data_IF_717026509607
#
_entry.id   IF_717026509607
#
_cell.length_a   1.000
_cell.length_b   1.000
_cell.length_c   1.000
_cell.angle_alpha   90.00
_cell.angle_beta   90.00
_cell.angle_gamma   90.00
#
_symmetry.space_group_name_H-M   'P 1'
#
loop_
_entity.id
_entity.type
_entity.pdbx_description
1 polymer ?
#
# COMPACT_ATOMS: atom_id res chain seq x y z
N UNK A 1 2.87 -17.71 -1.75
CA UNK A 1 1.53 -17.55 -1.65
C UNK A 1 1.11 -16.38 -0.69
N UNK A 2 1.67 -15.76 0.35
CA UNK A 2 1.74 -14.68 1.15
C UNK A 2 1.32 -13.61 0.24
N UNK A 3 2.21 -13.03 0.05
CA UNK A 3 3.07 -11.80 -0.80
C UNK A 3 1.95 -11.68 -1.78
N UNK A 4 1.57 -12.84 -2.55
CA UNK A 4 0.36 -12.89 -3.87
C UNK A 4 -0.89 -11.90 -3.19
N UNK A 5 -1.48 -12.45 -1.74
CA UNK A 5 -2.40 -12.18 -1.26
C UNK A 5 -2.39 -10.52 -0.28
N UNK A 6 -0.90 -9.80 -0.26
CA UNK A 6 -0.54 -8.83 0.16
C UNK A 6 -0.74 -8.16 -1.12
N UNK A 7 -0.86 -8.34 -2.45
CA UNK A 7 -1.32 -7.63 -3.16
C UNK A 7 -2.81 -6.87 -3.90
N UNK A 8 -3.44 -8.31 -3.31
CA UNK A 8 -4.74 -7.74 -2.99
C UNK A 8 -5.32 -6.86 -1.89
N UNK A 9 -4.62 -6.88 -0.87
CA UNK A 9 -5.00 -5.96 0.34
C UNK A 9 -4.55 -4.75 0.13
N UNK A 10 -3.69 -4.46 -0.42
CA UNK A 10 -2.22 -3.36 -0.16
C UNK A 10 -3.04 -2.23 -1.70
N UNK A 11 -2.81 -3.14 -2.72
CA UNK A 11 -2.83 -2.50 -3.89
C UNK A 11 -4.45 -2.76 -4.96
N UNK A 12 -5.00 -3.56 -4.22
CA UNK A 12 -6.60 -3.82 -5.14
C UNK A 12 -7.52 -2.96 -4.21
N UNK A 13 -8.50 -2.71 -5.52
CA UNK A 13 -9.78 -2.37 -5.42
C UNK A 13 -10.52 -3.14 -4.28
N UNK A 14 -10.75 -4.15 -4.18
CA UNK A 14 -11.25 -4.92 -3.63
C UNK A 14 -10.65 -5.12 -2.08
N UNK A 15 -9.50 -4.74 -2.06
CA UNK A 15 -8.91 -4.95 -0.82
C UNK A 15 -9.37 -3.27 -0.25
N UNK A 16 -9.63 -2.68 -0.45
CA UNK A 16 -10.16 -1.02 0.04
C UNK A 16 -10.63 -1.20 1.35
N UNK A 17 -11.80 -2.55 1.40
CA UNK A 17 -12.60 -2.30 2.55
C UNK A 17 -11.51 -2.73 3.93
N UNK A 18 -10.95 -3.92 3.43
CA UNK A 18 -9.59 -4.13 4.69
C UNK A 18 -8.83 -2.75 5.12
N UNK A 19 -8.62 -2.06 3.93
CA UNK A 19 -7.71 -1.09 4.17
C UNK A 19 -8.63 0.14 5.06
N UNK A 20 -9.03 0.74 4.41
CA UNK A 20 -10.32 1.79 5.50
C UNK A 20 -10.30 1.23 6.86
N UNK A 21 -11.08 -0.03 6.95
CA UNK A 21 -10.96 -0.44 8.37
C UNK A 21 -9.96 -0.42 9.37
N UNK A 22 -8.49 -0.99 8.47
CA UNK A 22 -6.77 -1.05 9.33
C UNK A 22 -6.37 0.00 9.25
N UNK A 23 -6.53 0.51 8.47
CA UNK A 23 -5.44 1.96 7.57
C UNK A 23 -5.92 3.71 8.64
N UNK A 24 -7.78 3.64 7.91
CA UNK A 24 -7.93 4.90 8.58
C UNK A 24 -7.82 5.54 9.66
N UNK A 25 -8.33 4.36 10.66
CA UNK A 25 -7.77 4.75 12.29
C UNK A 25 -6.54 5.18 12.47
N UNK A 26 -5.50 4.74 11.79
CA UNK A 26 -4.00 5.16 11.96
C UNK A 26 -3.59 6.50 11.10
N UNK A 27 -4.60 6.89 9.94
CA UNK A 27 -4.39 8.15 9.41
C UNK A 27 -5.00 9.01 10.02
N UNK A 28 -6.14 8.91 10.33
CA UNK A 28 -7.25 10.09 10.96
C UNK A 28 -6.45 10.54 12.59
N UNK A 29 -6.08 9.16 12.92
CA UNK A 29 -5.01 9.64 14.40
C UNK A 29 -3.92 10.81 14.17
N UNK A 30 -3.34 10.08 13.27
CA UNK A 30 -1.53 10.97 12.84
C UNK A 30 -2.19 12.25 12.43
N UNK A 31 -3.51 12.63 11.63
CA UNK A 31 -3.85 14.33 10.79
C UNK A 31 -4.32 14.59 12.11
N UNK A 32 -5.31 14.23 13.18
CA UNK A 32 -5.53 15.09 14.49
C UNK A 32 -5.01 15.51 15.21
N UNK A 33 -3.51 14.87 15.48
CA UNK A 33 -2.06 14.86 16.58
C UNK A 33 -1.57 16.23 15.58
N UNK A 34 -1.56 16.13 14.02
CA UNK A 34 -0.58 17.18 13.33
C UNK A 34 -2.28 17.85 12.17
N UNK A 35 -2.59 18.74 12.59
CA UNK A 35 -3.50 19.04 11.95
C UNK A 35 -3.38 20.06 11.07
N UNK A 36 -2.92 20.35 9.75
CA UNK A 36 -2.63 21.64 8.70
C UNK A 36 -2.48 22.94 9.28
N UNK A 37 -3.86 22.75 10.17
CA UNK A 37 -3.73 24.53 10.19
C UNK A 37 -2.89 24.40 11.52
N UNK A 38 -2.04 24.18 12.19
CA UNK A 38 -0.95 24.24 13.52
C UNK A 38 0.35 23.94 13.16
N UNK A 39 0.61 22.66 11.65
CA UNK A 39 1.96 22.15 11.64
C UNK A 39 2.14 21.83 10.25
N UNK A 40 3.20 22.02 9.71
CA UNK A 40 3.63 21.86 8.36
C UNK A 40 3.90 20.15 8.36
N UNK A 41 2.53 19.61 7.64
CA UNK A 41 3.05 18.05 7.37
C UNK A 41 4.01 17.49 7.33
N UNK A 42 4.85 18.54 5.78
CA UNK A 42 6.09 17.93 5.72
C UNK A 42 7.85 18.16 6.72
N UNK A 43 7.36 18.66 7.59
CA UNK A 43 8.29 18.75 8.74
C UNK A 43 8.11 16.89 9.69
N UNK A 44 6.80 16.73 9.54
CA UNK A 44 6.39 15.72 10.60
C UNK A 44 6.62 14.56 9.76
N UNK A 45 8.13 13.34 10.22
CA UNK A 45 8.25 12.42 9.84
C UNK A 45 7.79 11.10 10.57
N UNK A 46 7.08 10.25 10.09
CA UNK A 46 6.47 9.38 10.35
C UNK A 46 6.95 7.76 9.30
N UNK A 47 7.57 7.56 10.92
CA UNK A 47 7.99 5.43 10.35
C UNK A 47 7.02 4.84 10.43
N UNK A 48 6.94 3.83 9.23
CA UNK A 48 5.83 2.69 9.30
C UNK A 48 6.86 1.32 9.55
N UNK A 49 6.80 0.75 10.63
CA UNK A 49 7.80 -0.62 10.54
C UNK A 49 7.07 -1.84 10.06
N UNK A 50 7.38 -2.84 9.29
CA UNK A 50 6.48 -3.90 8.93
C UNK A 50 5.89 -3.28 8.23
N UNK A 51 6.01 -2.80 6.78
CA UNK A 51 5.38 -1.73 5.85
C UNK A 51 4.43 -2.65 4.66
N UNK A 52 5.25 -3.68 4.79
CA UNK A 52 4.50 -5.15 3.78
C UNK A 52 4.55 -4.11 2.36
N UNK A 53 4.00 -4.07 1.58
CA UNK A 53 3.79 -3.60 0.04
C UNK A 53 3.82 -2.11 0.23
N UNK A 54 3.62 -1.68 1.27
CA UNK A 54 4.25 0.08 1.48
C UNK A 54 2.75 1.12 1.17
N UNK A 55 1.91 0.26 1.13
CA UNK A 55 0.32 1.47 0.98
C UNK A 55 0.00 2.32 2.14
N UNK A 56 0.12 1.60 3.59
CA UNK A 56 -0.04 2.58 3.99
C UNK A 56 1.07 3.76 4.54
N UNK A 57 2.14 3.70 4.50
CA UNK A 57 3.44 4.38 4.52
C UNK A 57 3.15 5.34 3.30
N UNK A 58 2.41 4.58 1.66
CA UNK A 58 2.56 5.83 1.22
C UNK A 58 0.90 6.67 0.95
N UNK A 59 0.15 6.18 1.55
CA UNK A 59 -1.14 6.84 2.21
C UNK A 59 -0.92 7.77 3.34
N UNK A 60 0.13 7.82 4.27
CA UNK A 60 0.63 8.42 4.92
C UNK A 60 0.86 9.60 4.25
N UNK A 61 2.17 9.36 2.94
CA UNK A 61 2.60 10.24 2.07
C UNK A 61 1.95 11.30 1.53
N UNK A 62 0.61 10.71 0.92
CA UNK A 62 -0.20 11.18 0.32
C UNK A 62 -0.64 12.24 0.83
N UNK A 63 -0.65 12.25 2.14
CA UNK A 63 -1.50 13.39 3.13
C UNK A 63 -0.22 14.47 3.44
N UNK A 64 0.80 14.74 2.96
CA UNK A 64 1.89 15.50 3.12
C UNK A 64 3.11 15.47 3.69
N UNK A 65 2.67 14.22 4.53
CA UNK A 65 3.88 14.18 5.89
C UNK A 65 5.01 13.56 5.31
N UNK A 66 6.01 13.51 5.62
CA UNK A 66 7.76 12.61 5.35
C UNK A 66 7.85 10.97 5.94
N UNK A 67 6.73 10.18 5.26
CA UNK A 67 7.10 8.92 5.76
C UNK A 67 8.02 7.99 5.33
N UNK A 68 8.63 7.36 5.82
CA UNK A 68 9.69 6.24 5.64
C UNK A 68 8.58 4.90 6.56
N UNK A 69 8.62 3.53 5.35
CA UNK A 69 8.43 2.48 5.27
C UNK A 69 9.52 1.78 5.12
N UNK A 70 9.52 0.90 6.32
CA UNK A 70 10.41 -0.12 6.93
C UNK A 70 9.68 -1.66 6.57
N UNK A 71 11.25 -2.52 5.79
CA UNK A 71 10.33 -3.85 5.93
C UNK A 71 11.98 -4.91 5.84
N UNK A 72 11.11 -5.82 6.02
CA UNK A 72 12.32 -7.21 6.86
C UNK A 72 12.54 -8.38 4.96
N UNK A 73 11.58 -8.51 5.04
CA UNK A 73 11.07 -9.56 4.29
C UNK A 73 11.38 -8.78 2.75
N UNK A 74 12.48 -10.13 1.97
CA UNK A 74 12.86 -9.74 0.67
C UNK A 74 11.65 -10.27 -0.30
N UNK A 75 10.78 -10.95 -0.34
CA UNK A 75 9.58 -11.21 -0.75
C UNK A 75 8.83 -10.09 -0.96
N UNK A 76 8.54 -9.19 0.54
CA UNK A 76 7.77 -7.83 0.64
C UNK A 76 8.39 -6.63 -0.04
N UNK A 77 9.83 -6.30 0.15
CA UNK A 77 10.67 -5.75 -0.83
C UNK A 77 10.68 -5.66 -2.17
N UNK A 78 10.40 -7.00 -2.54
CA UNK A 78 10.98 -7.18 -4.14
C UNK A 78 9.33 -6.35 -4.87
N UNK A 79 8.18 -7.28 -4.04
CA UNK A 79 6.71 -6.44 -4.69
C UNK A 79 6.64 -5.09 -4.09
N UNK A 80 7.00 -4.71 -3.05
CA UNK A 80 7.08 -3.40 -2.84
C UNK A 80 7.81 -2.61 -4.02
N UNK A 81 8.81 -2.70 -4.27
CA UNK A 81 9.46 -2.38 -5.39
C UNK A 81 8.69 -2.03 -6.43
N UNK A 82 8.25 -3.50 -6.89
CA UNK A 82 7.98 -3.02 -8.08
C UNK A 82 6.58 -2.44 -8.38
N UNK A 83 5.89 -2.22 -7.40
CA UNK A 83 4.37 -1.42 -6.63
C UNK A 83 4.98 0.11 -7.39
N UNK A 84 5.71 -0.07 -6.09
CA UNK A 84 5.93 1.98 -5.96
C UNK A 84 7.07 2.14 -7.04
N UNK A 85 7.56 1.61 -7.87
CA UNK A 85 8.91 2.11 -8.76
C UNK A 85 8.18 1.53 -10.54
N UNK A 86 7.69 0.74 -10.33
CA UNK A 86 7.25 0.25 -12.09
C UNK A 86 6.18 -0.10 -12.63
N UNK A 87 4.99 0.08 -11.09
CA UNK A 87 3.62 0.78 -12.22
C UNK A 87 3.20 1.78 -12.45
N UNK A 88 2.70 2.29 -13.46
CA UNK A 88 2.82 3.67 -13.24
C UNK A 88 1.41 4.08 -14.16
N UNK A 89 0.42 3.30 -13.90
CA UNK A 89 -0.98 3.45 -14.42
C UNK A 89 -1.71 2.94 -13.46
N UNK A 90 -3.12 2.80 -13.60
CA UNK A 90 -4.09 1.87 -12.31
C UNK A 90 -4.79 0.36 -13.58
N UNK A 91 -4.80 -0.23 -12.18
CA UNK A 91 -5.07 -1.81 -12.86
C UNK A 91 -4.47 -2.75 -14.05
N UNK A 92 -2.99 -2.37 -14.55
CA UNK A 92 -2.05 -2.68 -15.31
C UNK A 92 -1.65 -4.07 -14.94
N UNK A 93 -1.97 -4.62 -13.88
CA UNK A 93 -1.21 -6.22 -13.38
C UNK A 93 -2.35 -7.09 -13.04
N UNK A 94 -2.98 -8.33 -13.81
CA UNK A 94 -3.56 -9.19 -12.80
C UNK A 94 -3.03 -10.19 -11.88
N UNK A 95 -3.42 -10.60 -10.19
CA UNK A 95 -2.97 -11.68 -10.31
C UNK A 95 -3.93 -12.71 -9.31
N UNK A 96 -3.39 -13.69 -9.25
CA UNK A 96 -4.31 -14.93 -8.86
C UNK A 96 -4.19 -15.33 -7.11
N UNK A 97 -4.56 -14.23 -6.57
CA UNK A 97 -3.93 -14.85 -5.11
C UNK A 97 -4.54 -16.33 -4.68
N UNK A 98 -5.97 -16.54 -4.76
CA UNK A 98 -6.27 -17.91 -4.68
C UNK A 98 -6.00 -18.85 -5.16
N UNK A 99 -5.85 -19.02 -6.19
CA UNK A 99 -5.39 -20.17 -6.59
C UNK A 99 -4.84 -21.39 -6.09
N UNK A 100 -4.26 -21.42 -5.17
CA UNK A 100 -3.74 -22.42 -4.37
C UNK A 100 -4.40 -23.00 -3.25
N UNK A 101 -5.91 -22.07 -2.70
CA UNK A 101 -6.60 -22.26 -1.34
C UNK A 101 -7.44 -23.44 -2.51
N UNK A 102 -7.95 -24.44 -2.13
CA UNK A 102 -8.22 -25.68 -2.71
C UNK A 102 -10.28 -25.68 -1.49
N UNK A 103 -9.75 -25.08 -0.35
CA UNK A 103 -10.68 -25.50 0.45
C UNK A 103 -11.79 -24.35 0.78
N UNK A 104 -12.86 -24.30 1.18
CA UNK A 104 -13.56 -23.41 1.32
C UNK A 104 -14.43 -22.52 -0.09
N UNK A 105 -13.82 -23.03 -1.35
CA UNK A 105 -14.73 -22.47 -2.13
C UNK A 105 -16.13 -22.77 -2.60
N UNK A 106 -16.79 -21.53 -2.21
CA UNK A 106 -18.19 -21.63 -2.70
C UNK A 106 -18.91 -21.99 -4.24
N UNK A 107 -17.83 -21.86 -4.98
CA UNK A 107 -18.02 -21.89 -6.51
C UNK A 107 -16.43 -22.21 -7.20
N UNK A 108 -16.05 -23.26 -8.18
CA UNK A 108 -15.04 -23.41 -8.78
C UNK A 108 -14.59 -21.95 -9.06
N UNK A 109 -15.10 -20.52 -9.38
CA UNK A 109 -15.12 -20.02 -10.10
C UNK A 109 -14.25 -18.59 -8.99
N UNK A 110 -14.65 -19.21 -7.70
CA UNK A 110 -13.48 -18.11 -6.42
C UNK A 110 -11.82 -18.75 -6.49
N UNK A 111 -12.02 -19.78 -6.98
CA UNK A 111 -10.40 -20.19 -6.76
C UNK A 111 -9.64 -19.34 -8.05
N UNK A 112 -10.07 -19.52 -8.75
CA UNK A 112 -9.69 -18.69 -10.15
C UNK A 112 -9.65 -17.01 -10.27
N UNK A 113 -10.53 -16.78 -9.12
CA UNK A 113 -10.71 -15.09 -9.78
C UNK A 113 -9.32 -14.17 -9.34
N UNK A 114 -8.80 -13.30 -11.00
CA UNK A 114 -8.69 -12.70 -10.79
C UNK A 114 -8.59 -11.29 -10.26
N UNK A 115 -7.47 -10.30 -9.61
CA UNK A 115 -7.78 -9.32 -9.05
C UNK A 115 -6.59 -8.28 -9.67
N UNK A 116 -7.27 -7.13 -10.27
CA UNK A 116 -6.04 -5.95 -10.63
C UNK A 116 -5.54 -5.20 -9.62
N UNK A 117 -4.43 -4.54 -10.20
CA UNK A 117 -3.51 -3.77 -9.04
C UNK A 117 -2.39 -2.98 -10.08
N UNK A 118 -2.34 -1.78 -9.72
CA UNK A 118 -2.56 -1.14 -8.71
C UNK A 118 -3.76 0.18 -8.69
N UNK A 119 -4.64 -0.03 -7.76
CA UNK A 119 -6.20 0.23 -7.87
C UNK A 119 -5.72 2.15 -7.48
N UNK A 120 -4.72 2.69 -7.43
CA UNK A 120 -4.46 4.08 -7.88
C UNK A 120 -2.91 4.12 -8.45
N UNK A 121 -2.58 5.07 -9.06
CA UNK A 121 -1.09 5.41 -9.54
C UNK A 121 -0.30 6.05 -8.32
N UNK A 122 1.08 4.99 -8.38
CA UNK A 122 2.00 5.24 -6.89
C UNK A 122 3.18 6.23 -7.53
N UNK A 123 2.88 6.48 -8.61
CA UNK A 123 3.49 7.95 -9.20
C UNK A 123 2.86 9.22 -8.93
N UNK A 124 1.90 9.28 -8.52
CA UNK A 124 1.27 10.15 -8.32
C UNK A 124 1.59 10.79 -6.89
N UNK A 125 2.62 10.42 -6.53
CA UNK A 125 3.04 11.28 -5.20
C UNK A 125 4.37 11.67 -5.38
N UNK A 126 5.07 10.93 -6.37
CA UNK A 126 6.23 12.01 -6.56
C UNK A 126 6.15 13.13 -7.78
N UNK A 127 4.95 13.06 -8.72
CA UNK A 127 4.09 14.18 -9.31
C UNK A 127 3.54 15.51 -8.28
N UNK A 128 2.79 15.02 -7.42
CA UNK A 128 2.14 16.11 -6.53
C UNK A 128 3.02 16.43 -5.64
N UNK A 129 3.69 15.63 -5.03
CA UNK A 129 4.33 16.12 -3.83
C UNK A 129 5.84 15.75 -3.94
N UNK A 130 6.59 15.27 -4.76
CA UNK A 130 8.23 15.48 -5.07
C UNK A 130 8.40 13.85 -4.57
N UNK A 131 9.71 14.09 -4.52
CA UNK A 131 10.44 12.49 -4.31
C UNK A 131 11.06 12.51 -2.98
N UNK A 132 11.11 13.67 -2.37
CA UNK A 132 11.77 13.44 -0.95
C UNK A 132 10.72 13.60 0.20
N UNK A 133 9.38 12.78 -0.13
CA UNK A 133 8.31 12.83 1.28
C UNK A 133 8.00 11.66 1.30
N UNK A 134 8.35 10.36 0.78
CA UNK A 134 8.88 8.31 0.64
C UNK A 134 9.39 8.17 0.68
N UNK A 135 9.98 7.24 1.56
CA UNK A 135 11.38 6.47 1.32
C UNK A 135 10.57 4.73 2.07
N UNK A 136 11.63 3.85 0.80
CA UNK A 136 11.38 2.24 1.89
C UNK A 136 12.43 2.06 2.44
N UNK A 137 12.80 1.75 3.57
CA UNK A 137 13.84 1.13 4.18
C UNK A 137 13.86 -0.27 4.21
N UNK A 138 15.00 -1.24 3.78
CA UNK A 138 15.36 -2.62 3.73
C UNK A 138 16.07 -2.96 5.62
N UNK A 139 15.17 -3.40 6.10
CA UNK A 139 16.30 -3.77 7.50
C UNK A 139 15.62 -4.38 8.91
#
# INVERSE_FOLDING_TARGET
QITLKQFYRDWSREGAHEREQAYNPIIETIENHFPESTCHREDVKVLVPGAGLGRLAFEIAMRGFRCQGNEFSFFMLFAANFVLNRCCDVDMYTVYPWVLQVDNNVTSINQIKGVTFPDCNPSDLSTNLGESRFSMAAG
#
